data_IF_046201710712
#
_entry.id   IF_046201710712
#
_cell.length_a   1.000
_cell.length_b   1.000
_cell.length_c   1.000
_cell.angle_alpha   90.00
_cell.angle_beta   90.00
_cell.angle_gamma   90.00
#
_symmetry.space_group_name_H-M   'P 1'
#
loop_
_entity.id
_entity.type
_entity.pdbx_description
1 polymer ?
#
# COMPACT_ATOMS: atom_id res chain seq x y z
N UNK A 1 28.22 1.77 6.19
CA UNK A 1 27.11 1.55 5.65
C UNK A 1 26.50 0.61 6.40
N UNK A 2 27.45 -0.55 6.84
CA UNK A 2 26.42 -1.68 7.45
C UNK A 2 25.79 -1.03 9.06
N UNK A 3 26.51 -0.55 9.80
CA UNK A 3 26.16 0.23 11.29
C UNK A 3 24.95 0.86 11.05
N UNK A 4 24.57 1.90 9.80
CA UNK A 4 23.47 2.94 10.25
C UNK A 4 22.16 1.99 9.77
N UNK A 5 22.32 0.85 8.56
CA UNK A 5 21.03 -0.10 8.61
C UNK A 5 21.17 -0.97 9.58
N UNK A 6 22.21 -1.14 10.31
CA UNK A 6 21.66 -1.92 12.00
C UNK A 6 21.19 -1.30 12.66
N UNK A 7 21.74 0.09 13.02
CA UNK A 7 21.00 0.74 13.76
C UNK A 7 19.67 1.09 13.60
N UNK A 8 18.89 1.18 12.74
CA UNK A 8 17.64 1.67 11.56
C UNK A 8 17.18 0.05 12.03
N UNK A 9 17.55 -0.87 11.70
CA UNK A 9 16.72 -2.12 11.81
C UNK A 9 16.62 -2.26 13.41
N UNK A 10 17.41 -2.10 14.16
CA UNK A 10 17.23 -2.63 15.91
C UNK A 10 16.36 -1.39 16.31
N UNK A 11 16.24 -0.18 15.79
CA UNK A 11 15.25 0.47 16.38
C UNK A 11 13.52 0.43 15.78
N UNK A 12 13.70 0.01 14.69
CA UNK A 12 11.95 -0.36 13.81
C UNK A 12 11.70 -1.43 14.14
N UNK A 13 12.53 -2.54 14.43
CA UNK A 13 12.04 -3.78 14.49
C UNK A 13 10.92 -3.72 16.05
N UNK A 14 11.82 -3.50 17.12
CA UNK A 14 10.71 -3.06 18.59
C UNK A 14 9.77 -2.45 18.55
N UNK A 15 9.77 -1.26 17.70
CA UNK A 15 9.04 0.05 17.48
C UNK A 15 7.60 -0.71 16.53
N UNK A 16 7.93 -1.65 15.83
CA UNK A 16 7.02 -2.12 15.13
C UNK A 16 6.32 -3.40 15.94
N UNK A 17 6.88 -4.13 16.64
CA UNK A 17 6.68 -5.11 17.65
C UNK A 17 5.46 -4.73 18.78
N UNK A 18 6.07 -3.34 18.91
CA UNK A 18 5.05 -2.78 20.25
C UNK A 18 3.83 -1.97 19.29
N UNK A 19 4.17 -1.89 18.46
CA UNK A 19 3.26 -0.97 17.65
C UNK A 19 1.58 -2.48 17.42
N UNK A 20 2.22 -3.43 16.74
CA UNK A 20 1.48 -4.57 16.56
C UNK A 20 0.58 -5.79 17.72
N UNK A 21 1.47 -5.33 18.82
CA UNK A 21 1.16 -6.25 20.09
C UNK A 21 0.69 -5.48 21.00
N UNK A 22 0.91 -4.34 21.51
CA UNK A 22 0.33 -3.60 22.78
C UNK A 22 0.05 -2.42 22.24
N UNK A 23 -0.19 -1.74 20.95
CA UNK A 23 -1.01 -0.49 20.99
C UNK A 23 -2.43 -0.57 20.72
N UNK A 24 -3.08 0.10 21.29
CA UNK A 24 -4.68 0.08 20.72
C UNK A 24 -5.22 0.08 19.94
N UNK A 25 -6.27 -0.45 19.02
CA UNK A 25 -6.49 -0.53 17.92
C UNK A 25 -6.69 0.73 17.22
N UNK A 26 -7.05 2.10 17.47
CA UNK A 26 -7.13 3.32 17.18
C UNK A 26 -5.60 3.75 16.46
N UNK A 27 -4.85 3.68 17.96
CA UNK A 27 -3.26 4.40 17.36
C UNK A 27 -2.77 3.52 16.59
N UNK A 28 -2.91 2.15 16.95
CA UNK A 28 -2.07 1.57 15.21
C UNK A 28 -2.86 1.41 14.14
N UNK A 29 -4.32 1.66 13.89
CA UNK A 29 -4.83 1.86 13.06
C UNK A 29 -4.17 3.49 12.28
N UNK A 30 -4.48 4.58 12.92
CA UNK A 30 -3.50 5.75 12.71
C UNK A 30 -2.11 5.69 12.18
N UNK A 31 -1.11 5.27 12.48
CA UNK A 31 0.17 4.60 12.40
C UNK A 31 0.19 4.07 11.37
N UNK A 32 -0.75 2.59 11.29
CA UNK A 32 -0.58 2.18 9.73
C UNK A 32 -0.91 3.02 8.86
N UNK A 33 -2.01 4.01 8.57
CA UNK A 33 -2.90 4.70 7.97
C UNK A 33 -1.63 5.14 7.35
N UNK A 34 -0.80 6.02 8.36
CA UNK A 34 0.44 7.15 7.92
C UNK A 34 1.56 6.46 7.27
N UNK A 35 1.58 5.06 7.29
CA UNK A 35 3.17 4.30 6.57
C UNK A 35 2.52 4.42 6.18
N UNK A 36 0.86 3.52 5.60
CA UNK A 36 0.79 3.57 3.96
C UNK A 36 0.29 4.58 3.02
N UNK A 37 -0.12 6.13 3.45
CA UNK A 37 0.08 6.97 2.52
C UNK A 37 1.51 7.49 2.47
N UNK A 38 2.18 7.17 3.30
CA UNK A 38 3.90 7.57 3.09
C UNK A 38 4.33 6.82 1.77
N UNK A 39 3.81 5.72 2.00
CA UNK A 39 4.13 4.35 0.45
C UNK A 39 3.21 4.97 -0.60
N UNK A 40 2.54 4.92 -0.64
CA UNK A 40 1.28 5.68 -1.48
C UNK A 40 2.13 7.11 -2.28
N UNK A 41 2.02 7.71 -1.67
CA UNK A 41 2.98 9.33 -1.85
C UNK A 41 4.57 8.88 -2.86
N UNK A 42 5.33 8.16 -2.83
CA UNK A 42 6.13 7.62 -3.28
C UNK A 42 5.91 7.02 -4.12
N UNK A 43 4.88 5.68 -4.15
CA UNK A 43 4.53 5.07 -5.61
C UNK A 43 3.62 5.44 -6.69
N UNK A 44 2.71 6.80 -6.18
CA UNK A 44 2.58 7.56 -7.00
C UNK A 44 3.61 8.27 -8.03
N UNK A 45 4.53 8.59 -7.39
CA UNK A 45 5.90 9.46 -8.25
C UNK A 45 6.15 8.30 -8.80
N UNK A 46 6.70 6.96 -8.79
CA UNK A 46 7.52 5.79 -9.22
C UNK A 46 6.25 5.24 -10.45
N UNK A 47 4.71 5.22 -9.95
CA UNK A 47 4.03 5.44 -11.06
C UNK A 47 3.31 6.31 -12.24
N UNK A 48 4.18 7.42 -12.27
CA UNK A 48 4.05 8.69 -13.44
C UNK A 48 3.17 9.87 -13.17
N UNK A 49 2.89 9.75 -11.79
CA UNK A 49 2.14 10.82 -11.14
C UNK A 49 3.06 11.96 -10.73
N UNK A 50 3.72 12.40 -11.76
CA UNK A 50 4.66 14.10 -11.32
C UNK A 50 4.20 15.22 -10.92
N UNK A 51 2.49 15.00 -10.94
CA UNK A 51 2.28 16.48 -10.23
C UNK A 51 1.96 16.27 -9.07
N UNK A 52 2.16 17.08 -7.77
CA UNK A 52 1.91 17.31 -6.38
C UNK A 52 0.51 16.88 -6.49
N UNK A 53 -0.30 18.09 -7.29
CA UNK A 53 -1.74 18.00 -6.75
C UNK A 53 -2.18 16.58 -7.55
N UNK A 54 -1.82 15.69 -8.20
CA UNK A 54 -1.70 14.23 -8.84
C UNK A 54 -1.82 13.61 -7.66
N UNK A 55 -0.69 13.09 -7.41
CA UNK A 55 0.04 12.33 -6.02
C UNK A 55 -1.21 12.66 -4.86
N UNK A 56 -0.93 14.23 -4.93
CA UNK A 56 -2.23 14.12 -3.47
C UNK A 56 -3.72 13.73 -3.73
N UNK A 57 -3.93 14.01 -4.94
CA UNK A 57 -5.58 13.26 -5.24
C UNK A 57 -5.50 11.81 -5.21
N UNK A 58 -4.37 11.08 -5.55
CA UNK A 58 -3.95 9.83 -5.14
C UNK A 58 -4.12 9.20 -3.60
N UNK A 59 -3.37 10.32 -3.24
CA UNK A 59 -3.44 9.76 -1.62
C UNK A 59 -4.74 10.10 -1.00
N UNK A 60 -5.44 10.85 -1.52
CA UNK A 60 -6.51 10.95 -0.43
C UNK A 60 -7.87 9.99 -0.81
N UNK A 61 -7.74 9.35 -2.69
CA UNK A 61 -8.22 8.21 -2.86
C UNK A 61 -7.57 7.44 -2.01
N UNK A 62 -6.97 6.65 -1.69
CA UNK A 62 -6.25 5.66 -0.64
C UNK A 62 -6.55 5.90 0.73
N UNK A 63 -6.61 6.83 1.04
CA UNK A 63 -7.03 7.19 2.33
C UNK A 63 -9.19 7.33 2.62
N UNK A 64 -9.33 7.82 1.35
CA UNK A 64 -11.36 7.05 0.97
C UNK A 64 -11.41 5.83 1.58
N UNK A 65 -10.37 5.09 0.25
CA UNK A 65 -10.59 4.01 0.37
C UNK A 65 -10.64 3.08 1.81
N UNK A 66 -9.76 3.60 2.51
CA UNK A 66 -9.26 3.08 4.03
C UNK A 66 -10.55 3.44 4.89
N UNK A 67 -11.57 4.34 4.98
CA UNK A 67 -12.03 5.14 5.68
C UNK A 67 -13.42 4.21 5.05
N UNK A 68 -13.80 3.63 4.07
CA UNK A 68 -15.29 3.17 3.56
C UNK A 68 -14.76 1.99 4.15
N UNK A 69 -13.63 1.32 3.95
CA UNK A 69 -13.26 -0.23 4.58
C UNK A 69 -13.62 -0.30 6.07
N UNK A 70 -13.55 0.88 6.96
CA UNK A 70 -13.85 0.54 8.45
C UNK A 70 -15.48 0.61 8.44
N UNK A 71 -16.35 1.12 7.64
CA UNK A 71 -17.83 1.20 7.71
C UNK A 71 -18.17 -0.04 7.15
N UNK A 72 -17.18 -1.08 6.05
CA UNK A 72 -17.79 -2.20 5.56
C UNK A 72 -18.12 -3.30 6.40
N UNK A 73 -19.45 -4.02 6.31
CA UNK A 73 -19.48 -5.57 7.25
C UNK A 73 -18.04 -6.44 6.49
N UNK A 74 -16.92 -7.10 7.03
CA UNK A 74 -15.66 -7.66 6.94
C UNK A 74 -16.38 -8.93 6.78
N UNK A 75 -17.36 -9.38 6.91
CA UNK A 75 -17.96 -10.66 7.09
C UNK A 75 -18.49 -10.66 5.24
N UNK A 76 -18.84 -10.02 5.00
CA UNK A 76 -19.09 -10.07 3.87
C UNK A 76 -17.93 -9.53 2.79
N UNK A 77 -17.09 -8.84 2.96
CA UNK A 77 -16.13 -8.12 2.36
C UNK A 77 -14.64 -8.71 2.57
N UNK A 78 -14.40 -9.22 3.18
CA UNK A 78 -12.81 -10.24 3.81
C UNK A 78 -12.57 -11.13 2.49
N UNK A 79 -13.15 -12.32 2.34
CA UNK A 79 -12.81 -13.41 1.61
C UNK A 79 -12.89 -12.72 0.01
N UNK A 80 -13.79 -11.99 -0.49
CA UNK A 80 -13.51 -11.58 -2.20
C UNK A 80 -12.61 -10.86 -2.05
N UNK A 81 -12.21 -9.67 -1.02
CA UNK A 81 -11.02 -8.55 -0.55
C UNK A 81 -9.76 -9.77 -0.77
N UNK A 82 -9.54 -10.79 0.14
CA UNK A 82 -8.28 -11.74 0.00
C UNK A 82 -8.11 -12.49 -1.13
N UNK A 83 -9.32 -12.86 -1.87
CA UNK A 83 -9.04 -13.73 -3.29
C UNK A 83 -9.14 -12.73 -4.21
N UNK A 84 -8.91 -11.39 -4.07
CA UNK A 84 -8.97 -10.75 -5.01
C UNK A 84 -7.02 -9.82 -4.82
N UNK A 85 -6.74 -10.09 -3.47
CA UNK A 85 -5.76 -10.04 -3.14
C UNK A 85 -4.20 -10.98 -3.88
N UNK A 86 -4.96 -12.43 -3.32
CA UNK A 86 -4.40 -13.81 -4.24
C UNK A 86 -3.88 -13.89 -5.61
N UNK A 87 -5.14 -13.27 -6.50
CA UNK A 87 -5.33 -13.08 -7.52
C UNK A 87 -3.86 -12.33 -8.08
N UNK A 88 -4.11 -11.33 -7.23
CA UNK A 88 -2.79 -9.79 -7.69
C UNK A 88 -1.66 -10.00 -7.46
N UNK A 89 -1.54 -10.83 -6.62
CA UNK A 89 -0.46 -11.03 -6.29
C UNK A 89 0.44 -12.05 -7.05
N UNK A 90 -1.00 -13.23 -7.71
CA UNK A 90 -0.22 -14.14 -9.18
C UNK A 90 0.06 -13.24 -9.55
N UNK A 91 -0.64 -12.34 -10.36
CA UNK A 91 -0.30 -11.01 -11.45
C UNK A 91 1.03 -10.66 -11.08
N UNK A 92 0.98 -10.09 -10.11
CA UNK A 92 2.31 -9.31 -10.06
C UNK A 92 3.94 -10.48 -9.47
N UNK A 93 3.44 -11.57 -9.60
CA UNK A 93 4.71 -12.26 -10.14
C UNK A 93 5.00 -12.80 -11.15
N UNK A 94 4.03 -13.16 -12.57
CA UNK A 94 3.98 -12.82 -13.77
C UNK A 94 4.78 -11.73 -14.07
N UNK A 95 4.10 -10.41 -13.36
CA UNK A 95 4.86 -9.31 -14.45
C UNK A 95 6.18 -8.98 -13.82
N UNK A 96 6.90 -9.47 -12.24
CA UNK A 96 8.00 -9.85 -12.39
C UNK A 96 8.82 -10.53 -12.85
N UNK A 97 8.40 -11.28 -13.65
CA UNK A 97 9.18 -11.93 -15.21
C UNK A 97 9.33 -11.43 -15.97
N UNK A 98 8.40 -10.52 -16.10
CA UNK A 98 8.09 -9.47 -17.30
C UNK A 98 7.69 -8.47 -17.25
N UNK A 99 9.47 -7.67 -17.01
CA UNK A 99 9.88 -6.46 -16.30
C UNK A 99 9.59 -5.33 -17.49
N UNK A 100 9.35 -5.77 -18.96
CA UNK A 100 9.00 -4.71 -19.92
C UNK A 100 7.52 -4.49 -19.87
N UNK A 101 6.70 -5.44 -19.75
CA UNK A 101 4.99 -4.76 -19.44
C UNK A 101 4.80 -3.78 -18.34
N UNK A 102 4.23 -2.91 -19.09
CA UNK A 102 4.16 -1.44 -18.59
C UNK A 102 5.08 -0.60 -18.38
N UNK A 103 6.42 -0.82 -18.85
CA UNK A 103 7.49 -0.01 -18.87
C UNK A 103 7.55 1.14 -19.32
N UNK A 104 6.71 1.55 -19.84
CA UNK A 104 6.73 2.80 -20.70
C UNK A 104 5.75 3.68 -19.62
N UNK A 105 5.84 4.79 -19.78
CA UNK A 105 5.46 6.28 -19.40
C UNK A 105 4.31 6.62 -19.98
N UNK A 106 3.51 5.90 -19.86
CA UNK A 106 2.08 6.70 -20.82
C UNK A 106 0.94 6.26 -20.04
N UNK A 107 -0.42 6.45 -20.28
CA UNK A 107 -1.17 6.79 -19.62
C UNK A 107 -2.46 5.75 -19.29
N UNK A 108 -2.09 4.33 -20.30
CA UNK A 108 -2.76 2.78 -19.75
C UNK A 108 -1.19 2.22 -18.57
N UNK A 109 -0.17 2.39 -19.22
CA UNK A 109 0.98 1.90 -18.21
C UNK A 109 0.78 2.43 -16.66
N UNK A 110 0.75 3.68 -16.45
CA UNK A 110 0.53 4.15 -15.07
C UNK A 110 -0.50 4.25 -14.51
N UNK A 111 -1.97 3.91 -15.04
CA UNK A 111 -3.16 3.69 -14.65
C UNK A 111 -3.08 2.46 -14.24
N UNK A 112 -2.02 1.32 -14.59
CA UNK A 112 -1.94 -0.04 -14.23
C UNK A 112 -1.10 0.17 -12.62
N UNK A 113 0.44 0.59 -12.73
CA UNK A 113 0.97 0.96 -11.60
C UNK A 113 -0.13 1.50 -10.75
N UNK A 114 -1.00 2.54 -10.98
CA UNK A 114 -1.28 3.17 -9.55
C UNK A 114 -2.35 1.82 -9.21
N UNK A 115 -3.52 1.16 -10.05
CA UNK A 115 -4.01 0.17 -9.54
C UNK A 115 -3.20 -0.76 -8.78
N UNK A 116 -2.09 -1.23 -8.91
CA UNK A 116 -1.58 -2.14 -8.54
C UNK A 116 -1.03 -1.19 -6.73
N UNK A 117 -0.82 -0.69 -6.76
CA UNK A 117 -0.91 0.35 -5.62
C UNK A 117 -2.03 0.20 -4.56
N UNK A 118 -3.16 0.11 -4.91
CA UNK A 118 -4.45 0.10 -4.50
C UNK A 118 -4.79 -1.08 -4.29
N UNK A 119 -4.17 -2.17 -5.27
CA UNK A 119 -4.36 -3.78 -4.98
C UNK A 119 -3.69 -4.16 -3.72
N UNK A 120 -2.36 -3.65 -3.54
CA UNK A 120 -1.22 -3.66 -2.45
C UNK A 120 -2.06 -3.11 -1.00
N UNK A 121 -2.53 -1.65 -0.94
CA UNK A 121 -2.45 -1.07 -0.22
C UNK A 121 -4.13 -1.22 0.59
N UNK A 122 -4.90 -1.44 -0.15
CA UNK A 122 -6.40 -1.76 0.39
C UNK A 122 -6.72 -2.92 1.03
N UNK A 123 -6.26 -4.33 0.75
CA UNK A 123 -6.24 -5.78 1.51
C UNK A 123 -5.40 -5.64 2.29
N UNK A 124 -4.08 -4.90 2.62
CA UNK A 124 -3.30 -5.00 3.78
C UNK A 124 -4.09 -3.82 5.12
N UNK A 125 -4.46 -2.93 4.11
CA UNK A 125 -5.05 -2.17 4.94
C UNK A 125 -6.39 -2.82 6.33
N UNK A 126 -7.35 -3.76 5.68
CA UNK A 126 -8.26 -4.44 5.90
C UNK A 126 -7.74 -5.52 6.98
N UNK A 127 -7.04 -6.06 6.71
CA UNK A 127 -6.43 -7.55 6.89
C UNK A 127 -5.79 -7.48 8.55
#
# INVERSE_FOLDING_TARGET
MLRTRLISALVLIPLVIYGVLYSSTDVFMLLLAAILLAGVWEWGRLAGLQAVVARLAYMVLIAGLFWTALQLDLEVIAMPLLLAACAWWLCALIWLTRPQLCAANNAVCNTAKLLAGVLVCVPAWVA
#
